data_IF_892732365452
#
_entry.id   IF_892732365452
#
_cell.length_a   1.000
_cell.length_b   1.000
_cell.length_c   1.000
_cell.angle_alpha   90.00
_cell.angle_beta   90.00
_cell.angle_gamma   90.00
#
_symmetry.space_group_name_H-M   'P 1'
#
loop_
_entity.id
_entity.type
_entity.pdbx_description
1 polymer ?
#
# COMPACT_ATOMS: atom_id res chain seq x y z
N UNK A 1 17.76 -18.42 -6.95
CA UNK A 1 16.62 -17.45 -6.45
C UNK A 1 15.38 -17.27 -7.24
N UNK A 2 14.60 -17.58 -7.15
CA UNK A 2 13.22 -17.32 -7.53
C UNK A 2 12.35 -16.61 -7.14
N UNK A 3 11.45 -16.31 -7.61
CA UNK A 3 10.30 -15.61 -6.76
C UNK A 3 9.34 -16.68 -6.73
N UNK A 4 8.80 -16.71 -5.40
CA UNK A 4 7.42 -17.86 -5.14
C UNK A 4 6.15 -16.98 -5.29
N UNK A 5 4.86 -17.28 -5.79
CA UNK A 5 3.44 -17.00 -6.15
C UNK A 5 2.94 -18.14 -5.65
N UNK A 6 1.47 -17.76 -5.04
CA UNK A 6 0.83 -18.25 -4.44
C UNK A 6 -0.56 -18.04 -4.68
N UNK A 7 -1.14 -19.19 -5.09
CA UNK A 7 -2.77 -18.94 -5.87
C UNK A 7 -4.07 -18.58 -4.61
N UNK A 8 -4.29 -16.96 -4.44
CA UNK A 8 -5.38 -17.15 -3.54
C UNK A 8 -6.18 -17.88 -3.24
N UNK A 9 -6.84 -18.66 -4.46
CA UNK A 9 -8.24 -19.41 -4.82
C UNK A 9 -7.20 -20.79 -4.05
N UNK A 10 -6.87 -21.67 -4.52
CA UNK A 10 -5.96 -22.86 -3.94
C UNK A 10 -5.16 -23.05 -3.00
N UNK A 11 -4.41 -22.14 -3.14
CA UNK A 11 -3.06 -22.34 -2.06
C UNK A 11 -1.98 -22.29 -3.25
N UNK A 12 -2.09 -22.80 -4.63
CA UNK A 12 -0.75 -23.73 -4.61
C UNK A 12 0.57 -22.85 -4.90
N UNK A 13 1.63 -23.06 -4.90
CA UNK A 13 2.87 -22.17 -5.40
C UNK A 13 3.17 -22.41 -6.60
N UNK A 14 3.75 -21.61 -7.24
CA UNK A 14 4.60 -21.25 -8.55
C UNK A 14 5.41 -19.87 -8.65
N UNK A 15 6.54 -20.64 -9.30
CA UNK A 15 7.39 -19.58 -9.94
C UNK A 15 6.99 -18.90 -11.01
N UNK A 16 5.61 -19.41 -11.38
CA UNK A 16 5.02 -18.69 -12.44
C UNK A 16 3.81 -17.73 -11.91
N UNK A 17 3.76 -16.58 -12.47
CA UNK A 17 2.63 -15.51 -12.07
C UNK A 17 1.16 -15.87 -12.21
N UNK A 18 0.91 -17.24 -12.70
CA UNK A 18 -0.20 -17.54 -13.02
C UNK A 18 -0.43 -19.20 -12.45
N UNK A 19 -1.65 -19.21 -11.83
CA UNK A 19 -1.70 -20.88 -11.11
C UNK A 19 -1.54 -21.68 -12.06
N UNK A 20 -0.88 -22.67 -12.38
CA UNK A 20 -1.36 -23.89 -13.39
C UNK A 20 -2.10 -24.40 -13.48
N UNK A 21 -3.06 -24.78 -11.92
CA UNK A 21 -4.39 -24.92 -12.23
C UNK A 21 -5.57 -23.86 -12.41
N UNK A 22 -5.95 -23.32 -11.78
CA UNK A 22 -6.62 -22.25 -11.48
C UNK A 22 -6.77 -21.01 -12.59
N UNK A 23 -5.60 -20.61 -13.60
CA UNK A 23 -5.38 -19.86 -14.46
C UNK A 23 -5.88 -18.56 -13.72
N UNK A 24 -5.50 -18.47 -12.33
CA UNK A 24 -5.71 -17.15 -11.77
C UNK A 24 -4.66 -16.69 -11.38
N UNK A 25 -4.72 -14.88 -11.57
CA UNK A 25 -2.95 -14.55 -11.34
C UNK A 25 -2.55 -14.63 -9.71
N UNK A 26 -0.92 -15.17 -9.40
CA UNK A 26 -1.01 -15.35 -8.29
C UNK A 26 -0.60 -14.26 -7.41
N UNK A 27 -0.50 -14.13 -5.94
CA UNK A 27 0.01 -13.34 -4.98
C UNK A 27 1.55 -13.34 -4.94
N UNK A 28 2.21 -12.36 -5.06
CA UNK A 28 3.85 -12.72 -4.80
C UNK A 28 3.88 -12.63 -3.54
N UNK A 29 4.65 -14.01 -2.79
CA UNK A 29 5.16 -14.43 -1.60
C UNK A 29 6.46 -13.67 -1.02
N UNK A 30 7.68 -13.77 -2.00
CA UNK A 30 8.50 -13.29 -2.15
C UNK A 30 9.71 -14.09 -2.89
N UNK A 31 11.05 -13.88 -2.56
CA UNK A 31 11.95 -14.73 -3.31
C UNK A 31 12.11 -16.29 -2.11
N UNK A 32 12.40 -16.89 -3.11
CA UNK A 32 12.58 -18.80 -2.46
C UNK A 32 13.02 -19.41 -3.49
N UNK A 33 12.73 -20.78 -3.35
CA UNK A 33 13.37 -21.99 -3.73
C UNK A 33 12.54 -23.26 -3.64
N UNK A 34 12.80 -24.32 -4.08
CA UNK A 34 12.38 -25.61 -3.83
C UNK A 34 12.99 -26.44 -2.50
N UNK A 35 12.57 -26.70 -1.79
CA UNK A 35 13.06 -27.43 -0.83
C UNK A 35 13.37 -28.98 -0.96
N UNK A 36 14.71 -29.08 -0.67
CA UNK A 36 15.46 -30.50 -1.63
C UNK A 36 14.77 -31.50 -0.79
N UNK A 37 14.27 -31.58 0.31
CA UNK A 37 13.45 -32.83 0.92
C UNK A 37 12.43 -33.35 0.25
N UNK A 38 11.61 -32.02 0.00
CA UNK A 38 10.01 -33.01 -0.13
C UNK A 38 9.82 -32.00 -1.42
N UNK A 39 10.27 -31.35 -2.28
CA UNK A 39 10.03 -30.40 -3.14
C UNK A 39 8.87 -29.41 -3.29
N UNK A 40 8.72 -29.15 -1.88
CA UNK A 40 7.78 -27.91 -1.90
C UNK A 40 8.48 -26.56 -1.83
N UNK A 41 7.74 -25.82 -2.85
CA UNK A 41 8.64 -24.47 -2.77
C UNK A 41 7.89 -23.57 -1.44
N UNK A 42 8.82 -22.88 -0.91
CA UNK A 42 9.21 -22.63 0.38
C UNK A 42 9.97 -20.70 -0.07
N UNK A 43 9.03 -20.19 0.36
CA UNK A 43 9.62 -18.49 0.62
C UNK A 43 10.56 -18.40 1.48
N UNK A 44 11.57 -17.60 1.33
CA UNK A 44 12.85 -17.18 2.62
C UNK A 44 12.32 -16.77 3.52
N UNK A 45 11.59 -15.97 3.49
CA UNK A 45 10.50 -15.26 4.44
C UNK A 45 9.96 -16.45 5.94
N UNK A 46 10.31 -17.73 5.45
CA UNK A 46 8.87 -18.84 6.13
C UNK A 46 10.22 -19.26 7.15
N UNK A 47 11.29 -19.34 6.19
CA UNK A 47 13.16 -19.87 7.38
C UNK A 47 13.25 -19.24 8.06
N UNK A 48 13.36 -18.16 7.99
CA UNK A 48 13.32 -16.80 9.18
C UNK A 48 12.39 -17.04 9.85
N UNK A 49 12.32 -18.12 10.95
CA UNK A 49 11.49 -17.81 12.23
C UNK A 49 10.88 -16.79 12.44
N UNK A 50 9.69 -16.97 12.93
CA UNK A 50 8.87 -15.89 13.48
C UNK A 50 9.36 -14.71 14.07
N UNK A 51 9.79 -13.83 13.19
CA UNK A 51 10.44 -12.40 13.80
C UNK A 51 9.71 -12.23 14.79
N UNK A 52 10.41 -12.28 16.40
CA UNK A 52 9.40 -11.85 17.52
C UNK A 52 8.77 -10.79 17.21
N UNK A 53 7.31 -11.13 17.45
CA UNK A 53 6.73 -9.46 16.91
C UNK A 53 7.27 -8.52 18.06
N UNK A 54 8.35 -7.50 17.98
CA UNK A 54 8.98 -7.06 18.09
C UNK A 54 10.16 -6.12 17.53
N UNK A 55 9.53 -5.62 16.27
CA UNK A 55 10.03 -4.93 15.16
C UNK A 55 8.64 -4.69 14.67
N UNK A 56 7.95 -3.58 14.74
CA UNK A 56 7.34 -2.53 13.79
C UNK A 56 7.78 -2.73 12.63
N UNK A 57 6.91 -3.71 11.32
CA UNK A 57 7.72 -3.12 9.57
C UNK A 57 7.70 -2.03 10.18
N UNK A 58 8.67 -1.77 9.53
CA UNK A 58 9.47 -0.12 8.70
C UNK A 58 8.36 -0.58 7.17
N UNK A 59 7.37 0.41 7.09
CA UNK A 59 6.89 0.72 5.85
C UNK A 59 7.84 0.48 4.67
N UNK A 60 7.97 -0.32 3.94
CA UNK A 60 9.20 -0.61 3.03
C UNK A 60 9.89 0.56 2.01
N UNK A 61 11.16 1.06 2.72
CA UNK A 61 12.07 2.13 1.85
C UNK A 61 11.17 1.76 0.56
N UNK A 62 10.20 3.17 0.55
CA UNK A 62 9.83 4.15 -0.42
C UNK A 62 11.14 5.08 -0.15
N UNK A 63 12.18 5.33 -1.31
CA UNK A 63 13.86 6.20 -0.23
C UNK A 63 13.60 6.94 1.00
N UNK A 64 13.97 6.94 1.38
CA UNK A 64 14.24 7.82 3.30
C UNK A 64 14.58 9.26 2.89
N UNK A 65 14.35 9.75 1.85
CA UNK A 65 14.17 11.08 2.48
C UNK A 65 12.66 11.49 2.91
N UNK A 66 13.31 11.83 4.16
CA UNK A 66 11.44 12.30 4.89
C UNK A 66 10.68 13.32 3.77
N UNK A 67 10.22 13.49 3.79
CA UNK A 67 9.24 14.24 3.16
C UNK A 67 9.47 15.51 3.61
N UNK A 68 10.26 16.58 3.18
CA UNK A 68 10.19 17.78 3.72
C UNK A 68 8.61 18.78 3.20
N UNK A 69 8.76 19.59 4.63
CA UNK A 69 7.02 20.17 4.26
C UNK A 69 6.80 20.88 3.13
N UNK A 70 7.79 21.16 1.90
CA UNK A 70 7.50 21.30 0.01
C UNK A 70 6.70 20.30 -0.29
N UNK A 71 7.69 19.09 -0.28
CA UNK A 71 7.38 18.01 -0.14
C UNK A 71 5.83 17.50 0.03
N UNK A 72 5.54 17.74 1.15
CA UNK A 72 4.45 17.04 1.45
C UNK A 72 3.14 18.13 1.46
N UNK A 73 3.55 19.40 1.59
CA UNK A 73 2.55 20.19 0.91
C UNK A 73 1.74 19.98 -0.45
N UNK A 74 3.02 19.68 -1.73
CA UNK A 74 3.08 19.20 -2.76
C UNK A 74 1.83 18.34 -3.17
N UNK A 75 2.24 16.78 -2.04
CA UNK A 75 1.01 15.67 -2.10
C UNK A 75 0.14 16.26 -1.47
N UNK A 76 0.00 17.35 -0.75
CA UNK A 76 -1.19 17.86 -0.02
C UNK A 76 -2.24 18.46 -1.31
N UNK A 77 -1.66 19.06 -1.92
CA UNK A 77 -2.52 19.56 -3.13
C UNK A 77 -2.63 18.81 -4.14
N UNK A 78 -1.98 18.12 -4.63
CA UNK A 78 -2.28 16.53 -5.62
C UNK A 78 -3.31 15.54 -5.12
N UNK A 79 -3.57 15.54 -3.97
CA UNK A 79 -4.59 15.07 -3.38
C UNK A 79 -5.79 15.67 -3.44
N UNK A 80 -5.95 17.20 -3.21
CA UNK A 80 -7.09 18.13 -3.17
C UNK A 80 -7.52 18.50 -4.49
N UNK A 81 -6.68 18.30 -5.36
CA UNK A 81 -7.33 18.57 -6.71
C UNK A 81 -7.62 17.51 -7.61
N UNK A 82 -7.32 15.95 -6.90
CA UNK A 82 -7.65 15.02 -7.42
C UNK A 82 -9.09 15.00 -6.56
N UNK A 83 -9.48 15.04 -5.32
CA UNK A 83 -10.58 15.02 -4.62
C UNK A 83 -11.54 15.86 -5.44
N UNK A 84 -11.46 17.35 -5.71
CA UNK A 84 -11.61 18.36 -6.55
C UNK A 84 -12.53 17.82 -7.70
N UNK A 85 -11.92 17.24 -8.92
CA UNK A 85 -12.17 16.29 -9.88
C UNK A 85 -13.14 15.13 -9.35
N UNK A 86 -13.16 14.61 -7.93
CA UNK A 86 -13.41 13.39 -7.98
C UNK A 86 -15.14 12.72 -8.48
N UNK A 87 -15.44 11.14 -9.25
CA UNK A 87 -16.44 11.33 -9.84
C UNK A 87 -17.78 11.11 -8.66
N UNK A 88 -19.02 11.12 -9.05
CA UNK A 88 -19.72 11.00 -7.90
C UNK A 88 -20.33 10.16 -7.11
N UNK A 89 -19.61 8.79 -7.58
CA UNK A 89 -19.32 7.51 -7.09
C UNK A 89 -18.67 7.79 -5.85
N UNK A 90 -17.71 8.40 -5.61
CA UNK A 90 -16.62 8.63 -4.77
C UNK A 90 -16.84 9.94 -3.72
N UNK A 91 -17.74 10.63 -4.43
CA UNK A 91 -18.56 11.95 -3.73
C UNK A 91 -19.64 11.37 -2.57
N UNK A 92 -20.31 10.18 -3.11
CA UNK A 92 -21.36 8.94 -2.77
C UNK A 92 -21.04 8.09 -1.43
N UNK A 93 -19.51 7.67 -2.19
CA UNK A 93 -18.75 6.45 -0.79
C UNK A 93 -18.42 7.01 0.32
N UNK A 94 -17.79 8.46 0.18
CA UNK A 94 -17.42 9.75 1.05
C UNK A 94 -18.65 9.53 2.20
N UNK A 95 -19.68 9.91 1.58
CA UNK A 95 -20.89 10.34 2.61
C UNK A 95 -21.43 9.45 3.16
N UNK A 96 -21.23 8.14 2.56
CA UNK A 96 -22.03 6.62 3.52
C UNK A 96 -20.75 5.93 3.98
N UNK A 97 -19.58 5.95 4.20
CA UNK A 97 -18.46 5.62 5.00
C UNK A 97 -18.46 6.99 5.99
N UNK A 98 -19.38 7.02 6.76
CA UNK A 98 -19.87 8.06 7.40
C UNK A 98 -18.84 9.51 7.81
N UNK A 99 -18.43 9.84 6.20
CA UNK A 99 -18.57 11.29 6.48
C UNK A 99 -19.29 12.29 6.52
N UNK A 100 -20.90 12.13 5.93
CA UNK A 100 -22.43 12.97 6.42
C UNK A 100 -22.32 13.56 4.84
N UNK A 101 -23.05 14.24 4.92
CA UNK A 101 -23.25 15.56 4.14
C UNK A 101 -22.32 16.32 3.86
N UNK A 102 -22.15 16.21 2.69
CA UNK A 102 -20.51 17.61 2.44
C UNK A 102 -19.47 16.97 2.89
N UNK A 103 -19.29 15.66 3.28
CA UNK A 103 -17.81 15.08 3.80
C UNK A 103 -16.28 15.73 2.56
N UNK A 104 -16.91 15.54 1.71
CA UNK A 104 -15.99 16.00 0.35
C UNK A 104 -15.20 17.56 0.50
N UNK A 105 -16.59 18.47 0.99
CA UNK A 105 -15.73 19.68 1.07
C UNK A 105 -15.44 20.29 2.38
N UNK A 106 -15.84 19.05 3.51
CA UNK A 106 -14.56 19.28 4.90
C UNK A 106 -13.84 18.66 5.06
N UNK A 107 -13.26 17.76 3.70
CA UNK A 107 -11.31 17.33 3.33
C UNK A 107 -11.27 18.38 2.54
N UNK A 108 -11.48 18.63 1.64
CA UNK A 108 -11.05 20.06 0.82
C UNK A 108 -9.99 20.77 1.99
N UNK A 109 -11.25 21.56 2.79
CA UNK A 109 -11.18 22.56 3.25
C UNK A 109 -9.90 22.23 4.62
N UNK A 110 -9.90 20.93 5.01
CA UNK A 110 -9.20 20.20 5.58
C UNK A 110 -7.32 20.05 4.94
N UNK A 111 -7.62 19.53 3.86
CA UNK A 111 -6.32 19.69 3.40
C UNK A 111 -5.60 20.78 2.91
N UNK A 112 -6.57 22.06 2.74
CA UNK A 112 -6.51 23.13 2.69
C UNK A 112 -5.38 23.98 4.07
N UNK A 113 -5.97 23.39 4.96
CA UNK A 113 -5.89 24.10 5.69
C UNK A 113 -4.21 23.54 6.54
N UNK A 114 -4.38 22.13 6.13
CA UNK A 114 -3.05 21.37 6.65
C UNK A 114 -1.52 21.73 5.78
N UNK A 115 -1.77 22.11 4.71
CA UNK A 115 -0.86 22.69 3.36
C UNK A 115 -0.87 24.37 4.23
N UNK A 116 -1.46 25.05 4.39
CA UNK A 116 -1.33 26.11 4.77
C UNK A 116 0.07 26.02 5.88
N UNK A 117 -0.81 25.51 7.03
CA UNK A 117 0.21 25.41 8.15
C UNK A 117 1.70 24.74 8.09
N UNK A 118 1.93 23.86 7.06
CA UNK A 118 2.95 22.95 6.93
C UNK A 118 4.59 24.09 6.27
N UNK A 119 3.48 24.54 4.95
CA UNK A 119 4.32 26.07 4.61
C UNK A 119 4.89 26.87 5.78
N UNK A 120 3.98 27.50 6.19
CA UNK A 120 3.97 28.31 7.32
C UNK A 120 5.39 27.74 8.83
N UNK A 121 5.28 26.24 8.81
CA UNK A 121 6.88 26.12 9.65
C UNK A 121 7.92 26.20 8.94
N UNK A 122 8.06 26.53 7.74
CA UNK A 122 9.51 26.76 6.76
C UNK A 122 9.64 27.55 6.43
N UNK A 123 8.66 28.68 6.84
CA UNK A 123 8.92 30.46 6.33
C UNK A 123 9.25 30.96 7.87
N UNK A 124 9.44 30.01 8.90
CA UNK A 124 10.11 30.46 10.07
C UNK A 124 11.02 30.36 10.75
#
# INVERSE_FOLDING_TARGET
>A
MSVVWECGSCGERSFERRCGECNLFCSRIGAGGECPACSELVAGAELEGPAEMGRETEPGTIGSGALDAIELGEILDYVGEWLADAPPAVTASLEDHGGGPGARDILLDALARHRRALISTVAS
#
